data_IF_765974399032
#
_entry.id   IF_765974399032
#
_cell.length_a   1.000
_cell.length_b   1.000
_cell.length_c   1.000
_cell.angle_alpha   90.00
_cell.angle_beta   90.00
_cell.angle_gamma   90.00
#
_symmetry.space_group_name_H-M   'P 1'
#
loop_
_entity.id
_entity.type
_entity.pdbx_description
1 polymer ?
#
# COMPACT_ATOMS: atom_id res chain seq x y z
N UNK A 1 48.77 -2.06 -0.20
CA UNK A 1 47.91 -2.03 1.27
C UNK A 1 46.62 -1.09 1.16
N UNK A 2 46.75 0.30 0.34
CA UNK A 2 45.61 1.39 -0.16
C UNK A 2 44.60 0.40 -0.62
N UNK A 3 44.89 -0.42 -2.00
CA UNK A 3 43.64 -0.84 -2.35
C UNK A 3 43.05 -2.04 -1.61
N UNK A 4 43.51 -2.20 -0.98
CA UNK A 4 43.13 -4.18 0.01
C UNK A 4 41.77 -2.96 0.72
N UNK A 5 42.31 -2.32 1.38
CA UNK A 5 41.33 -0.92 2.28
C UNK A 5 40.56 -1.00 1.91
N UNK A 6 40.42 -0.25 0.07
CA UNK A 6 39.51 0.30 -0.56
C UNK A 6 38.38 -1.14 -0.50
N UNK A 7 38.83 -1.84 -0.98
CA UNK A 7 37.96 -3.52 -1.43
C UNK A 7 37.64 -3.74 0.09
N UNK A 8 37.87 -2.94 1.02
CA UNK A 8 37.38 -3.78 2.27
C UNK A 8 35.67 -2.98 2.61
N UNK A 9 36.18 -1.62 2.65
CA UNK A 9 35.13 -0.96 2.78
C UNK A 9 33.89 -0.55 1.73
N UNK A 10 34.39 -1.02 0.33
CA UNK A 10 33.13 -1.49 -0.72
C UNK A 10 32.44 -2.47 -0.74
N UNK A 11 33.09 -3.58 -0.47
CA UNK A 11 32.58 -4.57 -0.19
C UNK A 11 31.35 -4.87 1.28
N UNK A 12 31.83 -3.63 2.22
CA UNK A 12 31.39 -3.61 3.80
C UNK A 12 29.67 -3.07 3.17
N UNK A 13 30.27 -1.72 2.32
CA UNK A 13 28.55 -1.09 1.71
C UNK A 13 28.00 -1.45 1.35
N UNK A 14 28.42 -2.95 0.36
CA UNK A 14 27.27 -3.60 -0.63
C UNK A 14 26.71 -4.67 0.43
N UNK A 15 27.15 -5.09 1.57
CA UNK A 15 26.54 -5.98 2.56
C UNK A 15 25.66 -5.14 2.91
N UNK A 16 24.77 -4.49 3.37
CA UNK A 16 23.79 -4.13 3.94
C UNK A 16 22.86 -3.53 3.56
N UNK A 17 22.54 -4.33 2.38
CA UNK A 17 21.62 -4.04 1.50
C UNK A 17 20.93 -5.44 1.60
N UNK A 18 21.77 -6.48 1.59
CA UNK A 18 21.58 -8.20 1.98
C UNK A 18 20.90 -8.63 2.74
N UNK A 19 20.27 -8.01 3.85
CA UNK A 19 19.20 -8.28 4.76
C UNK A 19 18.14 -7.70 5.52
N UNK A 20 17.08 -9.09 5.15
CA UNK A 20 15.92 -8.92 5.16
C UNK A 20 15.12 -9.53 4.37
N UNK A 21 14.12 -9.65 4.41
CA UNK A 21 13.55 -10.42 3.25
C UNK A 21 12.23 -10.40 2.11
N UNK A 22 12.12 -10.80 0.97
CA UNK A 22 10.82 -10.30 0.27
C UNK A 22 9.94 -10.67 0.92
N UNK A 23 8.79 -10.17 1.19
CA UNK A 23 7.59 -9.97 1.62
C UNK A 23 6.79 -9.62 0.71
N UNK A 24 5.55 -9.64 0.32
CA UNK A 24 4.47 -9.61 -0.40
C UNK A 24 3.15 -9.35 0.17
N UNK A 25 2.10 -8.51 -0.37
CA UNK A 25 0.74 -8.82 -0.27
C UNK A 25 0.04 -8.33 -1.51
N UNK A 26 -1.04 -8.86 -1.37
CA UNK A 26 -1.94 -8.15 -3.04
C UNK A 26 -3.08 -7.71 -2.45
N UNK A 27 -4.30 -7.25 -2.26
CA UNK A 27 -5.45 -7.02 -1.79
C UNK A 27 -6.08 -6.66 -3.23
N UNK A 28 -7.39 -6.69 -3.38
CA UNK A 28 -8.77 -6.63 -4.34
C UNK A 28 -9.97 -5.81 -3.79
N UNK A 29 -10.71 -5.16 -4.34
CA UNK A 29 -12.21 -4.72 -3.85
C UNK A 29 -12.74 -4.00 -5.06
N UNK A 30 -14.04 -3.39 -5.13
CA UNK A 30 -14.73 -2.76 -5.56
C UNK A 30 -15.56 -1.57 -4.74
N UNK A 31 -14.91 -0.23 -5.59
CA UNK A 31 -15.90 1.05 -4.70
C UNK A 31 -16.89 1.22 -5.55
N UNK A 32 -17.76 2.23 -4.63
CA UNK A 32 -19.31 2.41 -5.26
C UNK A 32 -19.56 3.40 -4.41
N UNK A 33 -20.09 4.43 -4.79
CA UNK A 33 -20.76 5.45 -4.40
C UNK A 33 -22.23 6.25 -4.70
N UNK A 34 -23.02 6.19 -3.74
CA UNK A 34 -24.41 5.73 -4.20
C UNK A 34 -24.99 5.16 -5.17
N UNK A 35 -24.44 3.75 -4.89
CA UNK A 35 -25.32 2.72 -6.21
C UNK A 35 -24.21 2.61 -6.92
N UNK A 36 -23.42 3.54 -7.62
CA UNK A 36 -22.73 4.18 -8.83
C UNK A 36 -21.66 3.34 -8.71
N UNK A 37 -20.64 2.78 -9.37
CA UNK A 37 -19.25 2.33 -9.15
C UNK A 37 -18.84 3.39 -9.20
N UNK A 38 -17.76 3.83 -8.33
CA UNK A 38 -16.43 4.92 -7.97
C UNK A 38 -15.73 4.74 -8.90
N UNK A 39 -15.65 4.96 -10.15
CA UNK A 39 -14.38 5.43 -11.11
C UNK A 39 -13.60 6.38 -10.78
N UNK A 40 -11.97 6.08 -11.04
CA UNK A 40 -10.83 6.60 -10.98
C UNK A 40 -10.56 7.09 -9.51
N UNK A 41 -10.96 6.27 -8.76
CA UNK A 41 -10.59 6.28 -6.90
C UNK A 41 -9.32 6.26 -7.10
N UNK A 42 -8.62 7.04 -6.44
CA UNK A 42 -7.07 6.30 -6.24
C UNK A 42 -6.66 5.47 -4.70
N UNK A 43 -6.09 4.86 -5.13
CA UNK A 43 -6.01 3.84 -4.06
C UNK A 43 -4.11 3.11 -3.98
N UNK A 44 -3.77 2.91 -2.67
CA UNK A 44 -2.35 2.51 -2.70
C UNK A 44 -2.68 1.58 -1.60
N UNK A 45 -1.65 0.73 -1.66
CA UNK A 45 -0.93 -0.24 -0.79
C UNK A 45 0.18 0.12 -0.44
N UNK A 46 0.70 0.25 1.09
CA UNK A 46 1.72 0.63 2.12
C UNK A 46 2.08 -0.62 2.60
N UNK A 47 3.27 -0.77 2.93
CA UNK A 47 3.98 -1.25 4.48
C UNK A 47 4.06 -0.47 5.57
N UNK A 48 3.38 -0.38 6.48
CA UNK A 48 3.63 1.04 7.63
C UNK A 48 4.41 0.22 8.68
N UNK A 49 5.46 0.98 9.00
CA UNK A 49 6.81 0.09 9.87
C UNK A 49 6.48 1.44 10.91
N UNK A 50 6.81 0.46 11.64
CA UNK A 50 6.64 0.90 13.42
C UNK A 50 8.19 2.22 13.41
N UNK A 51 9.12 2.06 12.40
CA UNK A 51 10.68 2.45 12.66
C UNK A 51 11.07 3.86 11.66
N UNK A 52 10.92 3.23 10.49
CA UNK A 52 10.80 4.24 9.38
C UNK A 52 9.82 4.60 8.45
N UNK A 53 9.83 4.82 7.46
CA UNK A 53 8.92 5.49 6.20
C UNK A 53 8.08 4.66 5.71
N UNK A 54 6.66 5.01 5.96
CA UNK A 54 5.96 3.76 5.11
C UNK A 54 6.32 3.77 3.66
N UNK A 55 6.39 2.43 3.35
CA UNK A 55 7.05 1.91 1.87
C UNK A 55 5.61 1.71 0.81
N UNK A 56 5.59 2.62 -0.41
CA UNK A 56 4.37 2.44 -1.26
C UNK A 56 5.01 1.21 -2.16
N UNK A 57 4.03 0.01 -1.74
CA UNK A 57 4.15 -0.88 -2.69
C UNK A 57 3.21 -1.27 -4.07
N UNK A 58 2.41 -0.45 -3.72
CA UNK A 58 1.49 0.02 -5.37
C UNK A 58 0.63 0.96 -5.28
N UNK A 59 0.19 1.34 -6.59
CA UNK A 59 -0.74 2.40 -6.68
C UNK A 59 -1.26 2.21 -7.82
N UNK A 60 -2.65 2.56 -7.60
CA UNK A 60 -3.54 2.25 -8.80
C UNK A 60 -4.92 3.52 -8.67
N UNK A 61 -5.58 3.29 -9.64
CA UNK A 61 -7.25 3.77 -9.63
C UNK A 61 -8.19 2.87 -9.92
N UNK A 62 -9.39 3.00 -9.33
CA UNK A 62 -10.37 2.13 -10.21
C UNK A 62 -10.81 2.01 -11.01
N UNK A 63 -11.16 1.37 -12.17
CA UNK A 63 -11.93 1.13 -13.31
C UNK A 63 -12.82 1.46 -13.44
N UNK A 64 -14.04 1.27 -15.02
CA UNK A 64 -14.93 1.48 -15.13
C UNK A 64 -16.03 0.55 -14.02
N UNK A 65 -15.80 -0.02 -13.63
CA UNK A 65 -16.71 -0.94 -12.79
C UNK A 65 -16.50 -0.25 -11.09
N UNK A 66 -15.29 0.29 -11.13
CA UNK A 66 -14.85 0.68 -9.73
C UNK A 66 -14.19 -0.34 -8.94
N UNK A 67 -13.62 -1.15 -9.82
CA UNK A 67 -12.63 -2.54 -9.26
C UNK A 67 -11.36 -2.08 -9.24
N UNK A 68 -10.55 -2.49 -8.26
CA UNK A 68 -9.30 -2.14 -7.98
C UNK A 68 -8.07 -4.07 -7.77
N UNK A 69 -7.08 -3.62 -7.76
CA UNK A 69 -6.27 -4.60 -7.84
C UNK A 69 -5.01 -4.50 -7.32
N UNK A 70 -4.19 -4.07 -5.95
CA UNK A 70 -2.83 -3.48 -5.82
C UNK A 70 -1.86 -4.88 -5.60
N UNK A 71 -1.03 -5.01 -5.72
CA UNK A 71 0.00 -6.38 -5.49
C UNK A 71 1.42 -5.49 -5.64
N UNK A 72 2.20 -5.88 -4.62
CA UNK A 72 3.32 -5.30 -3.93
C UNK A 72 4.51 -5.80 -3.16
N UNK A 73 5.71 -5.43 -3.32
CA UNK A 73 6.53 -6.34 -2.22
C UNK A 73 7.72 -5.51 -1.63
N UNK A 74 7.93 -5.72 -0.65
CA UNK A 74 8.93 -4.75 0.05
C UNK A 74 9.94 -6.00 0.96
N UNK A 75 11.27 -5.40 0.97
CA UNK A 75 12.31 -6.30 2.12
C UNK A 75 12.62 -5.97 3.12
N UNK A 76 11.57 -6.65 4.25
CA UNK A 76 11.84 -6.08 5.86
C UNK A 76 12.10 -7.56 6.61
N UNK A 77 13.04 -6.91 7.71
CA UNK A 77 13.03 -7.92 8.48
C UNK A 77 12.40 -8.62 9.22
N UNK A 78 11.23 -7.97 9.87
CA UNK A 78 9.73 -8.61 10.30
C UNK A 78 8.90 -8.52 9.53
N UNK A 79 7.35 -9.02 9.61
CA UNK A 79 6.69 -9.03 8.72
C UNK A 79 5.97 -8.00 8.70
N UNK A 80 5.99 -7.71 6.93
CA UNK A 80 5.74 -6.61 6.56
C UNK A 80 3.77 -5.85 7.17
N UNK A 81 3.64 -5.46 7.21
CA UNK A 81 2.05 -4.39 7.73
C UNK A 81 1.63 -3.62 7.07
N UNK A 82 0.52 -5.01 5.76
CA UNK A 82 0.24 -4.11 4.95
C UNK A 82 -1.15 -3.38 5.14
N UNK A 83 -1.29 -2.20 4.30
CA UNK A 83 -2.42 -1.01 4.85
C UNK A 83 -2.93 -0.68 2.82
N UNK A 84 -4.38 -1.05 3.07
CA UNK A 84 -4.88 -0.28 1.94
C UNK A 84 -5.34 0.94 2.30
N UNK A 85 -5.21 1.69 1.15
CA UNK A 85 -5.18 3.71 1.30
C UNK A 85 -5.99 4.13 -0.01
N UNK A 86 -7.32 4.62 0.38
CA UNK A 86 -8.40 4.94 -0.16
C UNK A 86 -8.60 6.11 -0.27
N UNK A 87 -8.49 6.94 -1.51
CA UNK A 87 -8.63 8.39 -1.58
C UNK A 87 -9.45 8.66 -2.41
N UNK A 88 -10.68 9.29 -1.95
CA UNK A 88 -12.13 9.91 -2.98
C UNK A 88 -12.98 11.15 -2.28
N UNK A 89 -13.67 11.76 -3.38
CA UNK A 89 -14.46 12.49 -3.43
C UNK A 89 -15.77 12.20 -3.12
N UNK A 90 -16.34 11.12 -2.84
CA UNK A 90 -17.87 10.83 -2.66
C UNK A 90 -18.57 11.37 -1.86
N UNK A 91 -19.66 12.21 -2.29
CA UNK A 91 -20.54 13.14 -1.63
C UNK A 91 -19.74 14.58 -0.90
N UNK A 92 -18.57 14.36 -1.21
CA UNK A 92 -17.74 15.79 -0.76
C UNK A 92 -17.96 17.08 -1.09
N UNK A 93 -18.32 17.45 -2.34
CA UNK A 93 -18.72 18.73 -2.87
C UNK A 93 -17.54 19.37 -3.26
N UNK A 94 -17.49 20.42 -3.21
CA UNK A 94 -16.16 21.68 -3.72
C UNK A 94 -14.92 21.83 -2.28
N UNK A 95 -14.52 20.84 -1.95
CA UNK A 95 -13.57 20.81 -0.59
C UNK A 95 -12.60 20.39 -1.27
N UNK A 96 -11.39 21.42 -0.72
CA UNK A 96 -9.89 20.89 -0.97
C UNK A 96 -9.56 19.42 -0.50
N UNK A 97 -8.62 19.02 -1.12
CA UNK A 97 -8.06 17.84 -0.84
C UNK A 97 -8.97 16.73 -0.50
N UNK A 98 -8.63 15.31 -0.68
CA UNK A 98 -9.43 13.69 -1.01
C UNK A 98 -9.57 13.50 0.28
N UNK A 99 -10.83 13.09 1.24
CA UNK A 99 -11.26 11.84 2.16
C UNK A 99 -10.11 10.60 1.90
N UNK A 100 -9.46 10.30 2.89
CA UNK A 100 -8.65 9.48 2.95
C UNK A 100 -8.88 8.56 4.16
N UNK A 101 -9.22 7.50 3.99
CA UNK A 101 -9.02 6.07 5.16
C UNK A 101 -8.42 5.01 4.62
N UNK A 102 -8.39 4.01 5.93
CA UNK A 102 -7.25 2.94 5.27
C UNK A 102 -8.25 1.37 6.21
N UNK A 103 -7.03 0.39 5.44
CA UNK A 103 -7.97 -0.86 5.93
C UNK A 103 -6.53 -1.34 6.64
N UNK A 104 -6.19 -1.89 7.97
CA UNK A 104 -4.84 -2.92 7.42
C UNK A 104 -5.65 -4.38 7.31
N UNK A 105 -4.39 -4.98 6.28
CA UNK A 105 -4.68 -6.06 5.59
C UNK A 105 -4.24 -7.20 6.87
N UNK A 106 -4.89 -8.05 7.19
CA UNK A 106 -4.24 -9.56 8.17
C UNK A 106 -2.84 -10.25 7.50
N UNK A 107 -2.07 -10.26 8.29
CA UNK A 107 -0.58 -10.46 8.31
C UNK A 107 -0.58 -11.99 7.73
N UNK A 108 -2.24 -12.63 7.70
CA UNK A 108 -2.82 -14.21 7.14
C UNK A 108 -2.49 -13.83 5.61
N UNK A 109 -2.59 -12.68 5.10
CA UNK A 109 -2.20 -12.54 3.22
C UNK A 109 -0.80 -11.95 3.18
N UNK A 110 0.32 -11.74 3.88
CA UNK A 110 1.23 -11.96 3.86
C UNK A 110 2.18 -13.26 2.88
N UNK A 111 2.97 -12.98 1.84
CA UNK A 111 3.49 -14.17 1.71
C UNK A 111 5.24 -13.82 1.60
N UNK A 112 5.68 -14.98 1.90
CA UNK A 112 7.18 -15.10 1.33
C UNK A 112 7.49 -14.72 0.06
N UNK A 113 8.69 -14.09 -0.48
CA UNK A 113 9.21 -13.70 -1.90
C UNK A 113 7.94 -12.12 -2.60
N UNK A 114 8.82 -12.35 -3.39
CA UNK A 114 7.89 -10.59 -4.15
C UNK A 114 6.82 -10.99 -4.66
N UNK A 115 6.33 -12.04 -5.23
CA UNK A 115 4.98 -12.47 -5.72
C UNK A 115 3.92 -13.13 -4.50
N UNK A 116 2.51 -12.42 -4.61
CA UNK A 116 2.09 -12.91 -3.75
C UNK A 116 0.85 -13.95 -3.74
N UNK A 117 0.92 -14.68 -2.92
CA UNK A 117 0.18 -16.13 -3.29
C UNK A 117 -1.08 -16.15 -2.50
N UNK A 118 -1.25 -14.97 -1.96
CA UNK A 118 -3.21 -14.70 -1.40
C UNK A 118 -3.51 -13.37 -2.05
N UNK A 119 -4.50 -12.84 -1.78
CA UNK A 119 -5.11 -11.97 -2.04
C UNK A 119 -6.55 -11.65 -1.25
N UNK A 120 -5.77 -10.85 -0.05
CA UNK A 120 -7.38 -10.09 0.45
C UNK A 120 -8.31 -9.53 -0.36
N UNK A 121 -9.54 -9.90 -0.26
CA UNK A 121 -10.63 -9.47 -0.77
C UNK A 121 -11.26 -8.25 0.02
N UNK A 122 -11.56 -7.17 -0.17
CA UNK A 122 -11.49 -6.14 0.70
C UNK A 122 -13.26 -5.72 0.50
N UNK A 123 -13.95 -6.81 -0.75
CA UNK A 123 -15.48 -6.89 -1.04
C UNK A 123 -15.79 -5.22 -1.46
N UNK A 124 -16.87 -5.00 -1.50
CA UNK A 124 -17.91 -3.81 -2.09
C UNK A 124 -17.68 -2.89 -0.41
N UNK A 125 -17.15 -1.90 -1.16
CA UNK A 125 -17.03 -0.69 -0.06
C UNK A 125 -18.11 0.45 -0.71
N UNK A 126 -19.43 0.66 0.32
CA UNK A 126 -19.75 2.46 -0.56
C UNK A 126 -19.08 3.43 0.31
N UNK A 127 -18.35 4.10 -0.44
CA UNK A 127 -17.88 5.67 0.24
C UNK A 127 -18.80 6.77 0.60
N UNK A 128 -20.01 6.63 0.42
CA UNK A 128 -20.95 7.44 0.67
C UNK A 128 -21.05 7.80 1.91
N UNK A 129 -20.48 6.67 2.78
CA UNK A 129 -20.45 6.76 4.57
C UNK A 129 -19.24 7.46 4.98
N UNK A 130 -19.26 7.63 6.11
CA UNK A 130 -18.10 7.81 6.95
C UNK A 130 -17.38 6.79 7.29
N UNK A 131 -16.02 7.00 7.44
CA UNK A 131 -15.34 5.77 7.97
C UNK A 131 -14.70 6.07 9.06
N UNK A 132 -14.24 4.97 10.38
CA UNK A 132 -13.35 5.22 11.56
C UNK A 132 -12.13 5.73 11.06
N UNK A 133 -11.59 6.89 11.20
CA UNK A 133 -10.22 7.49 11.31
C UNK A 133 -10.29 8.27 9.75
N UNK A 134 -11.17 8.27 9.04
CA UNK A 134 -11.27 9.13 7.94
C UNK A 134 -10.42 10.87 8.28
N UNK A 135 -9.81 11.01 7.19
CA UNK A 135 -8.80 12.34 7.21
C UNK A 135 -8.50 13.00 6.12
N UNK A 136 -8.84 14.05 5.93
CA UNK A 136 -8.09 14.51 4.46
C UNK A 136 -6.45 14.73 4.12
N UNK A 137 -7.02 14.39 2.62
CA UNK A 137 -4.74 14.33 2.24
C UNK A 137 -5.01 15.25 1.15
N UNK A 138 -3.77 16.23 0.58
CA UNK A 138 -3.95 17.04 -0.01
C UNK A 138 -2.26 17.48 -1.16
N UNK A 139 -2.14 15.96 -0.60
CA UNK A 139 -0.88 16.12 -0.95
C UNK A 139 -0.29 14.57 -2.14
N UNK A 140 -1.07 13.68 -2.31
CA UNK A 140 -1.39 12.31 -2.44
C UNK A 140 -0.40 12.22 -3.92
#
# INVERSE_FOLDING_TARGET
MRYLFLCVVFGYAAAIEMFGRDQSSAVRGRLMCDGRPAVGVKVKLWDVDRTDADDLMDEKHTDMNGEFHLAGWTKEYTTIDPKLTIYHDCNDGIKPCQRKFSILIPDSYVSHGKVPKKVYDAGTIQLAGSFPGESRDCIN
#
